data_IF_076664566454
#
_entry.id   IF_076664566454
#
_cell.length_a   1.000
_cell.length_b   1.000
_cell.length_c   1.000
_cell.angle_alpha   90.00
_cell.angle_beta   90.00
_cell.angle_gamma   90.00
#
_symmetry.space_group_name_H-M   'P 1'
#
loop_
_entity.id
_entity.type
_entity.pdbx_description
1 polymer ?
#
# COMPACT_ATOMS: atom_id res chain seq x y z
N UNK A 1 5.71 7.46 -1.35
CA UNK A 1 6.87 6.30 -1.05
C UNK A 1 8.00 6.46 -2.14
N UNK A 2 8.81 6.85 -2.13
CA UNK A 2 9.56 7.18 -3.23
C UNK A 2 11.10 5.97 -3.24
N UNK A 3 11.61 5.51 -3.85
CA UNK A 3 12.50 4.25 -4.67
C UNK A 3 14.04 5.29 -5.28
N UNK A 4 14.73 4.10 -4.48
CA UNK A 4 16.36 4.81 -4.86
C UNK A 4 16.59 4.04 -6.33
N UNK A 5 15.68 3.44 -7.25
CA UNK A 5 15.81 2.68 -8.56
C UNK A 5 14.32 3.73 -8.89
N UNK A 6 15.01 4.07 -9.96
CA UNK A 6 13.86 4.41 -11.05
C UNK A 6 13.00 3.61 -12.01
N UNK A 7 11.92 4.01 -12.08
CA UNK A 7 10.77 2.64 -12.78
C UNK A 7 10.63 3.16 -14.17
N UNK A 8 10.40 2.53 -15.48
CA UNK A 8 9.99 2.95 -16.77
C UNK A 8 8.88 3.87 -16.37
N UNK A 9 8.77 4.47 -17.60
CA UNK A 9 7.21 5.20 -17.72
C UNK A 9 6.52 4.33 -18.60
N UNK A 10 7.15 3.42 -19.53
CA UNK A 10 6.13 2.36 -20.37
C UNK A 10 5.29 1.51 -19.60
N UNK A 11 4.75 1.09 -20.10
CA UNK A 11 3.31 0.38 -19.52
C UNK A 11 3.80 -1.02 -19.43
N UNK A 12 4.03 -1.81 -20.27
CA UNK A 12 4.97 -3.14 -20.51
C UNK A 12 6.03 -3.21 -19.74
N UNK A 13 6.88 -1.92 -19.89
CA UNK A 13 8.27 -2.64 -19.35
C UNK A 13 8.11 -2.62 -17.52
N UNK A 14 7.13 -1.85 -17.71
CA UNK A 14 7.03 -1.52 -15.70
C UNK A 14 6.08 -2.46 -15.36
N UNK A 15 5.28 -3.16 -16.48
CA UNK A 15 4.72 -4.25 -15.87
C UNK A 15 5.63 -5.48 -15.39
N UNK A 16 6.61 -5.68 -16.59
CA UNK A 16 7.46 -6.91 -16.16
C UNK A 16 8.51 -6.69 -15.00
N UNK A 17 8.93 -5.55 -14.83
CA UNK A 17 9.55 -5.35 -13.60
C UNK A 17 9.10 -5.51 -12.12
N UNK A 18 7.67 -4.99 -12.66
CA UNK A 18 6.82 -5.12 -11.12
C UNK A 18 6.82 -6.87 -10.94
N UNK A 19 6.51 -7.58 -12.00
CA UNK A 19 6.30 -9.18 -12.12
C UNK A 19 7.75 -9.59 -11.24
N UNK A 20 8.96 -9.05 -12.08
CA UNK A 20 10.03 -9.49 -11.47
C UNK A 20 10.69 -9.48 -10.02
N UNK A 21 9.68 -8.32 -9.37
CA UNK A 21 10.45 -7.60 -7.80
C UNK A 21 9.12 -8.53 -7.20
N UNK A 22 8.52 -8.65 -7.81
CA UNK A 22 7.18 -9.57 -6.96
C UNK A 22 7.76 -10.93 -6.55
N UNK A 23 8.46 -11.76 -8.47
CA UNK A 23 8.60 -13.06 -8.13
C UNK A 23 9.80 -13.27 -7.09
N UNK A 24 10.81 -12.55 -7.50
CA UNK A 24 11.94 -12.69 -6.41
C UNK A 24 11.94 -12.10 -4.57
N UNK A 25 10.44 -11.24 -4.68
CA UNK A 25 10.29 -10.67 -3.15
C UNK A 25 11.36 -10.17 -2.94
N UNK A 26 11.50 -9.01 -4.30
CA UNK A 26 12.47 -7.77 -3.96
C UNK A 26 12.22 -6.94 -3.04
N UNK A 27 13.15 -6.19 -2.10
CA UNK A 27 12.71 -5.04 -1.02
C UNK A 27 13.62 -3.86 -1.82
N UNK A 28 12.80 -3.22 -2.93
CA UNK A 28 13.20 -1.65 -2.78
C UNK A 28 13.74 -0.81 -2.08
N UNK A 29 15.10 -0.19 -2.17
CA UNK A 29 15.12 0.57 -0.86
C UNK A 29 14.90 2.01 -1.46
N UNK A 30 14.19 3.08 -0.16
CA UNK A 30 13.58 3.62 -0.31
C UNK A 30 14.39 5.12 0.19
N UNK A 31 14.16 6.24 -0.95
CA UNK A 31 14.68 7.69 -0.84
C UNK A 31 15.00 8.06 1.25
N UNK A 32 13.79 8.15 1.59
CA UNK A 32 13.15 8.81 2.67
C UNK A 32 12.83 8.33 3.75
N UNK A 33 12.93 8.50 4.99
CA UNK A 33 12.10 7.55 6.11
C UNK A 33 11.10 8.21 7.45
N UNK A 34 10.37 7.40 7.62
CA UNK A 34 9.46 8.85 8.50
C UNK A 34 9.99 8.77 9.81
N UNK A 35 10.84 9.45 10.17
CA UNK A 35 11.42 10.47 11.41
C UNK A 35 9.75 9.92 12.82
N UNK A 36 10.45 9.38 13.71
CA UNK A 36 9.69 9.34 15.06
C UNK A 36 8.57 8.55 14.54
N UNK A 37 8.53 7.52 13.95
CA UNK A 37 7.20 6.84 13.84
C UNK A 37 6.24 6.63 14.73
N UNK A 38 7.02 6.04 16.14
CA UNK A 38 6.28 6.22 17.04
C UNK A 38 5.15 7.49 17.80
N UNK A 39 5.16 8.45 17.40
CA UNK A 39 3.90 9.45 17.75
C UNK A 39 2.70 9.00 16.61
N UNK A 40 2.84 8.24 15.84
CA UNK A 40 1.34 8.20 15.18
C UNK A 40 0.93 6.91 15.50
N UNK A 41 -0.51 6.60 15.91
CA UNK A 41 -0.99 5.30 15.77
C UNK A 41 -1.80 5.10 14.88
N UNK A 42 -2.13 5.58 13.64
CA UNK A 42 -3.26 5.40 12.53
C UNK A 42 -1.81 5.82 11.26
N UNK A 43 -1.70 4.57 10.78
CA UNK A 43 -1.18 4.37 9.23
C UNK A 43 -2.42 4.76 8.16
N UNK A 44 -2.77 5.79 7.30
CA UNK A 44 -3.31 5.81 5.95
C UNK A 44 -2.31 4.76 5.19
N UNK A 45 -2.64 3.74 4.54
CA UNK A 45 -1.82 3.15 3.53
C UNK A 45 -2.34 3.32 2.51
N UNK A 46 -1.94 3.96 1.40
CA UNK A 46 -2.10 3.90 -0.21
C UNK A 46 -1.11 3.40 -0.97
N UNK A 47 -2.04 2.69 -1.90
CA UNK A 47 -0.81 1.79 -3.31
C UNK A 47 -1.85 0.87 -4.00
N UNK A 48 -1.17 1.26 -5.62
CA UNK A 48 -1.82 0.71 -6.66
C UNK A 48 -1.63 -0.90 -6.37
N UNK A 49 -2.71 -1.37 -7.22
CA UNK A 49 -2.45 -3.07 -7.53
C UNK A 49 -1.82 -3.38 -7.84
N UNK A 50 -0.49 -4.60 -7.78
CA UNK A 50 0.33 -4.87 -9.01
C UNK A 50 0.65 -6.30 -8.84
N UNK A 51 0.12 -6.73 -9.67
CA UNK A 51 0.13 -8.22 -9.82
C UNK A 51 -0.72 -8.68 -8.46
N UNK A 52 -1.94 -8.18 -8.27
CA UNK A 52 -2.66 -9.04 -7.18
C UNK A 52 -2.24 -8.72 -5.70
N UNK A 53 -1.40 -7.17 -5.36
CA UNK A 53 -0.52 -6.92 -4.03
C UNK A 53 -0.16 -5.97 -4.27
N UNK A 54 0.32 -5.53 -3.34
CA UNK A 54 0.91 -3.99 -3.20
C UNK A 54 2.18 -3.77 -4.35
N UNK A 55 3.01 -3.20 -4.51
CA UNK A 55 4.13 -2.72 -4.97
C UNK A 55 5.19 -3.34 -4.03
N UNK A 56 6.40 -4.01 -4.39
CA UNK A 56 7.06 -3.92 -3.61
C UNK A 56 8.05 -3.29 -2.40
N UNK A 57 7.88 -2.12 -2.96
CA UNK A 57 8.50 -1.46 -1.84
C UNK A 57 7.45 -0.54 -0.61
N UNK A 58 6.19 -1.01 -0.75
CA UNK A 58 5.50 -0.91 0.10
C UNK A 58 6.21 -1.70 1.50
N UNK A 59 5.68 -2.93 1.07
CA UNK A 59 6.33 -4.05 1.72
C UNK A 59 7.98 -3.66 2.43
N UNK A 60 8.97 -2.90 1.81
CA UNK A 60 10.37 -2.28 2.35
C UNK A 60 9.57 -1.57 3.45
N UNK A 61 9.00 -0.34 3.31
CA UNK A 61 8.21 0.36 4.24
C UNK A 61 7.58 -0.04 5.10
N UNK A 62 6.83 -0.99 5.33
CA UNK A 62 6.08 -1.94 6.17
C UNK A 62 6.74 -2.64 7.26
N UNK A 63 7.71 -2.85 6.69
CA UNK A 63 9.28 -3.75 7.48
C UNK A 63 10.30 -2.71 8.28
N UNK A 64 10.12 -1.70 7.85
CA UNK A 64 11.32 -0.67 8.04
C UNK A 64 11.26 -0.63 9.93
N UNK A 65 9.82 -0.55 10.27
CA UNK A 65 9.08 0.43 11.35
C UNK A 65 8.44 -1.06 12.38
N UNK A 66 8.69 -0.76 13.73
CA UNK A 66 7.77 -1.58 13.90
C UNK A 66 6.45 -1.18 14.52
N UNK A 67 5.70 -1.47 13.79
CA UNK A 67 4.11 -0.90 14.06
C UNK A 67 3.03 -1.62 14.96
N UNK A 68 3.88 -2.21 16.15
CA UNK A 68 2.82 -2.90 16.74
C UNK A 68 1.78 -2.25 17.47
N UNK A 69 0.62 -2.53 17.90
CA UNK A 69 -0.27 -1.57 18.13
C UNK A 69 -1.02 -0.55 17.43
N UNK A 70 -0.94 -0.21 16.57
CA UNK A 70 -1.11 0.89 15.47
C UNK A 70 -2.28 0.53 14.50
N UNK A 71 -2.64 1.01 14.07
CA UNK A 71 -4.38 0.73 13.24
C UNK A 71 -3.49 1.40 12.19
N UNK A 72 -4.01 0.14 10.84
CA UNK A 72 -3.41 0.73 9.35
C UNK A 72 -4.94 0.33 8.62
N UNK A 73 -5.05 1.41 7.92
CA UNK A 73 -6.24 1.77 6.80
C UNK A 73 -6.07 1.96 5.34
N UNK A 74 -5.81 0.50 4.99
CA UNK A 74 -5.53 0.33 3.24
C UNK A 74 -6.36 0.95 2.51
N UNK A 75 -5.98 1.65 1.47
CA UNK A 75 -6.80 2.04 -0.05
C UNK A 75 -5.89 1.69 -0.79
N UNK A 76 -6.50 1.05 -1.60
CA UNK A 76 -6.13 0.57 -3.30
C UNK A 76 -6.17 1.17 -4.10
N UNK A 77 -6.02 1.42 -5.60
CA UNK A 77 -6.43 1.83 -6.58
C UNK A 77 -6.41 0.38 -8.05
N UNK A 78 -7.06 0.42 -8.14
CA UNK A 78 -6.86 -0.68 -9.64
C UNK A 78 -7.88 -0.44 -10.90
N UNK A 79 -7.80 -1.61 -11.93
CA UNK A 79 -8.52 -1.51 -12.85
C UNK A 79 -9.48 -2.41 -13.51
N UNK A 80 -9.90 -3.23 -11.44
CA UNK A 80 -10.88 -4.60 -11.86
C UNK A 80 -10.10 -5.53 -11.11
N UNK A 81 -9.01 -5.68 -10.15
CA UNK A 81 -8.42 -6.84 -9.43
C UNK A 81 -8.82 -6.23 -8.24
N UNK A 82 -9.66 -5.33 -7.95
CA UNK A 82 -10.26 -4.90 -6.34
C UNK A 82 -8.49 -4.72 -5.35
N UNK A 83 -8.89 -5.07 -4.24
CA UNK A 83 -7.59 -5.31 -2.85
C UNK A 83 -7.22 -6.78 -3.23
N UNK A 84 -6.94 -7.59 -4.42
CA UNK A 84 -6.28 -8.70 -4.46
C UNK A 84 -5.99 -9.17 -3.29
N UNK A 85 -5.04 -9.40 -2.98
CA UNK A 85 -4.58 -10.69 -1.56
C UNK A 85 -3.42 -9.54 -0.67
N UNK A 86 -3.69 -7.83 -0.58
CA UNK A 86 -2.84 -7.02 -0.30
C UNK A 86 -3.09 -7.10 1.63
N UNK A 87 -4.64 -7.24 1.44
CA UNK A 87 -5.04 -7.00 2.80
C UNK A 87 -4.28 -8.31 4.05
N UNK A 88 -4.34 -9.35 3.29
CA UNK A 88 -3.17 -10.46 4.35
C UNK A 88 -2.13 -10.21 3.96
N UNK A 89 -1.47 -10.09 2.76
CA UNK A 89 0.25 -9.52 2.84
C UNK A 89 0.41 -8.74 3.81
N UNK A 90 -0.22 -7.37 3.92
CA UNK A 90 -0.18 -6.05 5.50
C UNK A 90 -0.22 -7.01 6.63
N UNK A 91 -1.14 -7.91 6.72
CA UNK A 91 -1.44 -8.73 8.35
C UNK A 91 0.19 -9.28 8.67
N UNK A 92 0.40 -10.29 7.50
CA UNK A 92 1.38 -11.32 7.15
C UNK A 92 2.96 -10.45 8.06
N UNK A 93 2.80 -9.28 7.06
CA UNK A 93 4.50 -8.40 7.05
C UNK A 93 3.92 -7.57 8.40
N UNK A 94 2.95 -7.32 9.05
CA UNK A 94 3.07 -6.60 10.49
C UNK A 94 1.88 -7.13 11.41
N UNK A 95 2.49 -8.22 12.07
CA UNK A 95 1.61 -8.66 13.08
C UNK A 95 1.91 -7.77 14.35
N UNK A 96 0.41 -8.20 15.10
CA UNK A 96 0.06 -7.37 16.19
C UNK A 96 -0.35 -5.73 15.86
N UNK A 97 -0.60 -5.31 14.68
CA UNK A 97 -1.25 -4.07 14.53
C UNK A 97 -2.95 -4.66 13.94
N UNK A 98 -3.70 -3.31 14.06
CA UNK A 98 -5.02 -3.55 13.86
C UNK A 98 -4.82 -3.06 12.13
N UNK A 99 -5.01 -4.39 11.41
CA UNK A 99 -5.77 -4.10 10.04
C UNK A 99 -7.04 -4.07 9.55
N UNK A 100 -7.31 -2.94 9.19
CA UNK A 100 -9.07 -2.29 8.75
C UNK A 100 -9.35 -3.08 7.70
N UNK A 101 -10.37 -2.96 7.32
CA UNK A 101 -10.68 -3.98 5.90
C UNK A 101 -10.45 -2.33 4.98
N UNK A 102 -9.89 -3.04 3.99
CA UNK A 102 -9.76 -1.87 2.35
C UNK A 102 -10.51 -1.15 1.74
N UNK A 103 -10.04 -0.20 1.34
CA UNK A 103 -11.03 0.46 0.45
C UNK A 103 -10.40 0.35 -1.05
N UNK A 104 -11.14 -0.19 -1.61
CA UNK A 104 -10.45 -0.18 -3.70
C UNK A 104 -11.48 0.86 -4.56
N UNK A 105 -10.68 1.34 -4.56
CA UNK A 105 -11.24 2.69 -5.45
C UNK A 105 -10.64 2.19 -7.45
N UNK A 106 -11.75 1.70 -8.81
CA UNK A 106 -11.37 2.06 -9.30
C UNK A 106 -10.19 3.30 -10.00
N UNK A 107 -9.25 2.97 -10.70
CA UNK A 107 -8.36 4.67 -11.15
C UNK A 107 -9.13 5.29 -11.82
N UNK A 108 -9.85 5.15 -12.43
CA UNK A 108 -10.92 6.14 -13.45
C UNK A 108 -12.01 6.67 -12.51
N UNK A 109 -12.32 6.13 -11.41
CA UNK A 109 -13.45 6.46 -10.48
C UNK A 109 -12.66 7.55 -9.40
N UNK A 110 -11.18 7.19 -9.59
CA UNK A 110 -10.38 8.06 -8.05
C UNK A 110 -10.63 9.79 -7.80
N UNK A 111 -10.70 10.59 -9.27
CA UNK A 111 -11.02 11.92 -9.24
C UNK A 111 -12.32 12.09 -8.87
N UNK A 112 -13.44 11.35 -8.49
CA UNK A 112 -14.60 11.39 -8.10
C UNK A 112 -15.19 10.58 -6.54
N UNK A 113 -13.70 10.47 -6.10
CA UNK A 113 -14.40 9.42 -5.31
C UNK A 113 -14.18 10.04 -3.91
N UNK A 114 -14.70 11.37 -3.59
CA UNK A 114 -14.38 11.96 -2.09
C UNK A 114 -15.15 11.31 -1.33
N UNK A 115 -16.78 11.47 -1.85
CA UNK A 115 -17.57 10.81 -0.81
C UNK A 115 -17.34 9.66 0.01
N UNK A 116 -16.72 8.49 -1.10
CA UNK A 116 -16.78 7.27 -0.56
C UNK A 116 -15.43 7.13 0.20
N UNK A 117 -14.48 8.82 0.21
CA UNK A 117 -13.65 8.13 1.08
C UNK A 117 -13.43 9.06 2.59
N UNK A 118 -14.38 9.85 2.32
CA UNK A 118 -15.06 10.55 3.49
C UNK A 118 -15.65 9.47 4.14
N UNK A 119 -16.51 9.08 3.82
CA UNK A 119 -17.31 7.78 4.40
C UNK A 119 -16.33 6.62 5.00
N UNK A 120 -15.58 6.34 4.33
CA UNK A 120 -14.55 4.99 4.76
C UNK A 120 -13.88 5.59 5.91
N UNK A 121 -13.60 7.24 5.77
CA UNK A 121 -12.78 7.24 6.96
C UNK A 121 -13.45 7.98 8.54
N UNK A 122 -14.50 7.96 8.01
CA UNK A 122 -15.48 8.14 9.05
C UNK A 122 -16.18 6.97 9.83
N UNK A 123 -16.12 5.95 9.06
CA UNK A 123 -16.67 4.56 9.65
C UNK A 123 -15.05 3.91 10.63
N UNK A 124 -13.85 4.31 10.10
CA UNK A 124 -12.58 3.90 10.74
C UNK A 124 -12.26 5.39 11.67
N UNK A 125 -13.31 5.94 12.00
CA UNK A 125 -13.30 7.19 13.25
C UNK A 125 -12.04 7.99 13.05
N UNK A 126 -11.96 8.45 11.93
CA UNK A 126 -11.31 9.37 11.58
C UNK A 126 -11.85 11.02 10.76
#
# INVERSE_FOLDING_TARGET
>A
IETTKAYPAGYTEMTEIAMQELQSRERPALTEQVENMEQYDTIILGYPNWWGTMPMCVFTFLEAYDLTGKKILPFCTHEGSGLGHSIDDIRKVCPGTEVKDGLAIRGSAAASSDRLIKEWLKQNGM
#
